data_IF_803167326314
#
_entry.id   IF_803167326314
#
_cell.length_a   1.000
_cell.length_b   1.000
_cell.length_c   1.000
_cell.angle_alpha   90.00
_cell.angle_beta   90.00
_cell.angle_gamma   90.00
#
_symmetry.space_group_name_H-M   'P 1'
#
loop_
_entity.id
_entity.type
_entity.pdbx_description
1 polymer ?
#
# COMPACT_ATOMS: atom_id res chain seq x y z
N UNK A 1 52.57 23.90 -41.07
CA UNK A 1 51.47 23.38 -41.58
C UNK A 1 50.31 24.40 -40.73
N UNK A 2 49.66 24.52 -41.65
CA UNK A 2 48.84 26.16 -41.64
C UNK A 2 47.67 25.55 -40.29
N UNK A 3 47.64 26.08 -39.16
CA UNK A 3 46.41 25.91 -38.49
C UNK A 3 45.62 26.52 -38.60
N UNK A 4 44.26 25.86 -39.27
CA UNK A 4 43.35 26.37 -39.75
C UNK A 4 42.44 27.51 -38.74
N UNK A 5 42.28 28.50 -39.68
CA UNK A 5 41.12 29.43 -39.76
C UNK A 5 39.70 28.86 -38.72
N UNK A 6 39.73 27.98 -37.56
CA UNK A 6 38.50 27.61 -37.59
C UNK A 6 37.40 28.65 -37.31
N UNK A 7 36.63 28.65 -38.30
CA UNK A 7 35.38 29.20 -38.26
C UNK A 7 34.43 28.85 -36.66
N UNK A 8 34.28 30.06 -36.19
CA UNK A 8 33.75 30.17 -34.99
C UNK A 8 32.18 29.30 -34.89
N UNK A 9 31.21 29.13 -35.78
CA UNK A 9 30.74 27.95 -35.76
C UNK A 9 31.49 26.60 -36.36
N UNK A 10 32.63 26.16 -36.44
CA UNK A 10 33.12 24.71 -36.44
C UNK A 10 33.65 24.38 -34.81
N UNK A 11 33.82 25.74 -34.39
CA UNK A 11 34.04 25.64 -32.80
C UNK A 11 33.06 25.00 -31.80
N UNK A 12 31.88 25.72 -32.04
CA UNK A 12 30.31 25.88 -31.56
C UNK A 12 30.20 24.26 -31.82
N UNK A 13 30.17 23.68 -33.06
CA UNK A 13 29.86 22.89 -33.07
C UNK A 13 30.99 21.77 -32.62
N UNK A 14 31.88 21.16 -32.52
CA UNK A 14 32.90 20.59 -31.95
C UNK A 14 32.77 20.58 -30.19
N UNK A 15 32.34 21.84 -30.03
CA UNK A 15 31.90 22.05 -28.17
C UNK A 15 30.74 21.62 -28.04
N UNK A 16 29.53 21.42 -28.82
CA UNK A 16 28.34 20.55 -28.92
C UNK A 16 28.59 19.40 -28.97
N UNK A 17 29.38 18.55 -29.89
CA UNK A 17 29.59 17.25 -30.05
C UNK A 17 30.48 17.16 -28.61
N UNK A 18 31.45 17.17 -28.06
CA UNK A 18 31.87 16.84 -26.99
C UNK A 18 31.09 17.07 -25.68
N UNK A 19 30.44 18.09 -25.61
CA UNK A 19 29.29 18.70 -24.83
C UNK A 19 27.99 17.57 -24.27
N UNK A 20 27.65 17.63 -25.51
CA UNK A 20 26.26 16.28 -25.31
C UNK A 20 26.96 14.66 -24.72
N UNK A 21 28.16 14.06 -25.29
CA UNK A 21 28.04 12.84 -24.76
C UNK A 21 28.54 13.21 -23.27
N UNK A 22 29.62 14.35 -23.10
CA UNK A 22 29.78 14.39 -21.26
C UNK A 22 28.92 14.49 -20.19
N UNK A 23 28.16 15.27 -21.34
CA UNK A 23 26.58 15.90 -20.17
C UNK A 23 25.68 14.35 -20.10
N UNK A 24 25.79 13.72 -21.39
CA UNK A 24 24.54 12.35 -20.79
C UNK A 24 25.43 11.10 -20.29
N UNK A 25 26.95 11.39 -19.83
CA UNK A 25 27.81 10.49 -19.05
C UNK A 25 27.30 11.19 -17.60
N UNK A 26 27.64 12.83 -17.15
CA UNK A 26 27.28 12.79 -16.25
C UNK A 26 26.25 12.87 -15.70
N UNK A 27 25.07 12.40 -16.43
CA UNK A 27 23.64 12.37 -16.29
C UNK A 27 23.68 10.84 -15.64
N UNK A 28 24.00 9.71 -16.35
CA UNK A 28 23.63 8.71 -16.15
C UNK A 28 23.86 7.76 -14.74
N UNK A 29 25.74 8.88 -14.86
CA UNK A 29 26.03 8.25 -13.54
C UNK A 29 25.68 8.97 -11.72
N UNK A 30 25.18 10.58 -12.59
CA UNK A 30 24.48 10.84 -11.28
C UNK A 30 23.10 10.72 -11.50
N UNK A 31 22.02 10.86 -12.21
CA UNK A 31 20.61 10.47 -12.04
C UNK A 31 20.31 9.23 -10.70
N UNK A 32 21.16 7.88 -11.00
CA UNK A 32 20.87 6.66 -10.05
C UNK A 32 20.76 7.42 -8.58
N UNK A 33 22.31 8.11 -8.43
CA UNK A 33 21.87 8.65 -6.93
C UNK A 33 20.99 9.50 -6.69
N UNK A 34 20.58 10.41 -7.00
CA UNK A 34 19.06 11.06 -7.39
C UNK A 34 18.33 10.31 -6.91
N UNK A 35 17.69 9.44 -8.25
CA UNK A 35 16.60 8.50 -8.05
C UNK A 35 16.41 7.47 -6.69
N UNK A 36 17.96 6.87 -6.26
CA UNK A 36 17.88 6.31 -5.01
C UNK A 36 17.25 7.48 -4.02
N UNK A 37 17.77 8.18 -3.77
CA UNK A 37 17.07 8.83 -2.42
C UNK A 37 15.54 9.21 -2.03
N UNK A 38 14.75 9.40 -3.55
CA UNK A 38 13.94 9.25 -3.66
C UNK A 38 12.95 8.06 -3.28
N UNK A 39 12.69 8.16 -2.24
CA UNK A 39 11.70 7.14 -1.59
C UNK A 39 13.03 6.30 0.12
N UNK A 40 14.19 7.20 -0.04
CA UNK A 40 14.37 7.03 1.36
C UNK A 40 14.38 7.67 2.71
N UNK A 41 12.86 8.13 2.65
CA UNK A 41 12.51 8.71 3.87
C UNK A 41 12.31 8.44 5.29
N UNK A 42 11.96 8.97 6.21
CA UNK A 42 11.71 8.43 7.44
C UNK A 42 10.79 7.58 7.29
N UNK A 43 9.55 7.07 6.29
CA UNK A 43 8.51 6.23 6.02
C UNK A 43 9.42 5.11 5.24
N UNK A 44 10.86 4.56 5.27
CA UNK A 44 11.08 3.75 4.47
C UNK A 44 11.16 2.15 5.64
N UNK A 45 10.12 1.90 5.13
CA UNK A 45 9.84 0.32 5.75
C UNK A 45 10.50 -0.44 4.77
N UNK A 46 11.99 -0.90 5.55
CA UNK A 46 12.65 -2.13 4.73
C UNK A 46 14.46 -1.64 5.05
N UNK A 47 14.58 -0.94 5.35
CA UNK A 47 16.07 -0.77 5.87
C UNK A 47 16.78 -0.25 7.51
N UNK A 48 15.92 -0.82 8.28
CA UNK A 48 16.03 -1.09 9.74
C UNK A 48 17.37 -1.86 9.69
N UNK A 49 18.54 -1.09 9.78
CA UNK A 49 19.68 -2.12 10.65
C UNK A 49 19.29 -1.36 11.55
N UNK A 50 18.98 -2.56 12.85
CA UNK A 50 18.79 -2.55 14.29
C UNK A 50 19.94 -1.36 14.96
N UNK A 51 19.51 0.11 14.58
CA UNK A 51 20.17 0.62 15.66
C UNK A 51 19.36 0.87 17.23
N UNK A 52 20.69 0.53 17.96
CA UNK A 52 20.05 0.73 19.95
C UNK A 52 19.36 1.78 20.00
N UNK A 53 18.39 1.35 20.38
CA UNK A 53 17.59 2.28 20.93
C UNK A 53 17.47 3.55 21.94
N UNK A 54 17.73 4.96 21.74
CA UNK A 54 17.92 5.94 22.23
C UNK A 54 16.74 7.04 21.24
N UNK A 55 15.85 7.45 22.49
CA UNK A 55 15.39 9.06 22.12
C UNK A 55 14.58 9.12 21.23
N UNK A 56 12.89 9.33 22.03
CA UNK A 56 12.28 10.18 22.90
C UNK A 56 12.18 11.35 20.98
N UNK A 57 10.69 10.62 20.48
CA UNK A 57 10.26 11.73 18.96
C UNK A 57 9.38 11.69 18.75
N UNK A 58 8.42 12.52 19.90
CA UNK A 58 6.77 12.89 19.09
C UNK A 58 6.75 13.50 17.58
N UNK A 59 6.15 12.39 16.87
CA UNK A 59 6.03 13.25 15.64
C UNK A 59 4.65 12.64 15.30
N UNK A 60 3.57 13.94 15.15
CA UNK A 60 2.15 13.37 14.58
C UNK A 60 2.45 12.58 13.05
N UNK A 61 1.39 11.24 12.74
CA UNK A 61 0.95 10.79 11.52
C UNK A 61 -0.20 9.90 11.99
N UNK A 62 -1.28 10.43 11.76
CA UNK A 62 -2.17 9.61 11.45
C UNK A 62 -2.25 9.25 10.07
N UNK A 63 -1.86 7.15 10.37
CA UNK A 63 -1.75 6.87 8.89
C UNK A 63 -1.71 5.15 9.33
N UNK A 64 -2.74 4.94 9.13
CA UNK A 64 -2.98 3.24 8.95
C UNK A 64 -1.88 2.08 9.95
N UNK A 65 -1.98 1.41 10.81
CA UNK A 65 -1.85 0.57 11.26
C UNK A 65 -3.02 -0.14 11.51
N UNK A 66 -3.80 -0.40 10.93
CA UNK A 66 -4.64 -1.52 10.66
C UNK A 66 -3.84 -2.89 11.49
N UNK A 67 -3.55 -3.34 12.92
CA UNK A 67 -2.98 -4.25 12.77
C UNK A 67 -3.60 -5.74 12.42
N UNK A 68 -3.86 -6.11 11.09
CA UNK A 68 -4.54 -6.90 10.71
C UNK A 68 -3.89 -8.52 11.01
N UNK A 69 -3.75 -8.75 12.28
CA UNK A 69 -2.77 -9.79 12.45
C UNK A 69 -3.22 -9.77 14.04
N UNK A 70 -4.26 -9.02 15.00
CA UNK A 70 -4.02 -9.07 16.32
C UNK A 70 -4.78 -10.07 16.35
N UNK A 71 -4.71 -10.66 17.64
CA UNK A 71 -5.61 -11.55 17.88
C UNK A 71 -6.99 -10.66 18.18
N UNK A 72 -8.66 -11.27 18.47
CA UNK A 72 -9.54 -10.95 18.48
C UNK A 72 -9.82 -9.96 19.81
N UNK A 73 -9.07 -10.50 21.03
CA UNK A 73 -8.35 -9.83 22.29
C UNK A 73 -7.88 -8.63 21.84
N UNK A 74 -6.62 -8.49 21.54
CA UNK A 74 -6.36 -7.40 20.91
C UNK A 74 -6.70 -6.25 20.43
N UNK A 75 -7.44 -6.73 19.51
CA UNK A 75 -8.63 -6.16 18.54
C UNK A 75 -9.46 -5.28 19.40
N UNK A 76 -10.09 -6.04 20.09
CA UNK A 76 -10.92 -5.43 21.20
C UNK A 76 -10.25 -4.11 22.26
N UNK A 77 -9.02 -4.88 22.57
CA UNK A 77 -8.55 -3.75 23.72
C UNK A 77 -7.87 -2.61 23.04
N UNK A 78 -7.34 -2.29 21.88
CA UNK A 78 -7.28 -1.66 20.92
C UNK A 78 -8.43 -0.86 20.32
N UNK A 79 -9.61 -1.03 20.87
CA UNK A 79 -10.63 -0.60 20.33
C UNK A 79 -11.31 0.41 21.53
N UNK A 80 -11.17 -0.07 22.36
CA UNK A 80 -11.15 -0.05 23.97
C UNK A 80 -10.61 1.17 24.03
N UNK A 81 -9.20 1.32 24.04
CA UNK A 81 -8.33 2.11 24.13
C UNK A 81 -8.88 3.52 23.14
N UNK A 82 -8.74 3.08 22.11
CA UNK A 82 -9.44 4.32 21.42
C UNK A 82 -10.68 5.25 21.75
N UNK A 83 -11.64 3.99 21.93
CA UNK A 83 -13.45 4.74 22.27
C UNK A 83 -13.51 5.26 23.49
N UNK A 84 -12.05 5.20 24.68
CA UNK A 84 -11.74 5.90 25.56
C UNK A 84 -11.04 7.13 25.64
N UNK A 85 -9.85 7.04 24.84
CA UNK A 85 -9.35 8.54 24.59
C UNK A 85 -10.65 9.78 23.80
N UNK A 86 -11.32 9.20 22.96
CA UNK A 86 -12.23 9.94 21.66
C UNK A 86 -13.17 10.57 23.13
N UNK A 87 -13.60 9.28 24.25
CA UNK A 87 -14.53 10.12 24.91
C UNK A 87 -13.95 10.86 25.94
N UNK A 88 -12.36 10.68 26.16
CA UNK A 88 -11.66 11.93 27.12
C UNK A 88 -11.57 13.00 26.38
N UNK A 89 -11.31 13.28 25.40
CA UNK A 89 -11.43 14.51 24.01
C UNK A 89 -12.67 14.82 24.09
N UNK A 90 -13.99 14.40 24.13
CA UNK A 90 -15.06 14.78 24.13
C UNK A 90 -15.29 15.26 25.27
N UNK A 91 -15.51 15.25 26.76
CA UNK A 91 -15.35 15.92 27.98
C UNK A 91 -14.64 16.83 27.96
N UNK A 92 -13.23 17.04 27.56
CA UNK A 92 -12.63 18.12 27.62
C UNK A 92 -13.20 19.11 26.77
N UNK A 93 -13.35 18.69 25.51
CA UNK A 93 -14.48 19.80 25.06
C UNK A 93 -15.66 20.44 25.58
N UNK A 94 -16.38 19.63 26.20
CA UNK A 94 -17.45 20.30 27.34
C UNK A 94 -18.59 19.53 26.63
N UNK A 95 -18.31 18.00 25.62
CA UNK A 95 -18.84 17.25 25.07
C UNK A 95 -19.40 15.70 26.13
N UNK A 96 -20.83 15.81 26.28
CA UNK A 96 -21.20 14.38 26.80
C UNK A 96 -20.06 13.27 26.14
N UNK A 97 -19.49 12.89 27.77
CA UNK A 97 -18.34 11.33 27.53
C UNK A 97 -19.41 10.15 26.91
N UNK A 98 -18.92 9.45 25.94
CA UNK A 98 -19.26 8.32 25.52
C UNK A 98 -19.41 6.70 26.78
N UNK A 99 -20.57 6.19 26.53
CA UNK A 99 -20.44 4.71 27.02
C UNK A 99 -19.23 3.80 26.56
N UNK A 100 -18.56 3.70 26.99
CA UNK A 100 -17.08 2.97 26.18
C UNK A 100 -17.75 1.85 25.94
N UNK A 101 -17.85 0.67 26.72
CA UNK A 101 -18.18 -1.09 26.77
C UNK A 101 -19.66 -0.58 25.52
N UNK A 102 -20.29 0.11 25.41
CA UNK A 102 -21.60 -0.11 24.83
C UNK A 102 -21.20 0.50 23.57
N UNK A 103 -20.25 1.31 23.17
CA UNK A 103 -19.62 1.55 22.04
C UNK A 103 -18.71 0.77 21.29
N UNK A 104 -17.99 0.22 22.43
CA UNK A 104 -17.03 -1.08 21.78
C UNK A 104 -17.86 -2.53 21.41
N UNK A 105 -18.49 -2.63 22.14
CA UNK A 105 -20.26 -3.61 21.63
C UNK A 105 -20.13 -3.62 19.93
N UNK A 106 -20.70 -2.12 20.19
CA UNK A 106 -21.31 -1.55 18.59
C UNK A 106 -20.39 -1.43 17.37
N UNK A 107 -19.38 -1.75 17.89
CA UNK A 107 -17.73 -1.54 17.00
C UNK A 107 -17.26 -3.14 16.95
N UNK A 108 -17.21 -3.87 17.29
CA UNK A 108 -17.47 -5.07 17.45
C UNK A 108 -18.38 -6.16 16.57
N UNK A 109 -19.60 -5.83 16.84
CA UNK A 109 -20.71 -6.34 15.85
C UNK A 109 -20.38 -6.22 14.43
N UNK A 110 -20.79 -7.31 13.78
CA UNK A 110 -20.48 -6.94 12.25
C UNK A 110 -21.46 -6.09 11.33
N UNK A 111 -20.84 -5.22 10.54
CA UNK A 111 -21.56 -4.08 10.06
C UNK A 111 -22.84 -4.34 9.53
N UNK A 112 -24.30 -4.38 9.65
CA UNK A 112 -25.09 -4.63 9.36
C UNK A 112 -25.16 -4.18 7.59
N UNK A 113 -25.37 -5.15 6.85
CA UNK A 113 -25.14 -5.40 5.61
C UNK A 113 -24.02 -6.83 4.84
N UNK A 114 -23.19 -7.53 5.88
CA UNK A 114 -21.88 -8.01 5.75
C UNK A 114 -22.52 -9.35 4.95
N UNK A 115 -23.36 -9.91 5.52
CA UNK A 115 -24.36 -10.91 4.42
C UNK A 115 -24.87 -10.82 3.44
N UNK A 116 -24.91 -9.48 2.82
CA UNK A 116 -25.77 -9.30 1.91
C UNK A 116 -23.60 -8.84 0.91
N UNK A 117 -22.71 -8.20 1.45
CA UNK A 117 -21.62 -7.93 0.53
C UNK A 117 -21.54 -9.87 0.55
N UNK A 118 -21.45 -10.81 1.56
CA UNK A 118 -20.65 -11.97 0.81
C UNK A 118 -21.85 -12.79 0.15
N UNK A 119 -22.63 -11.68 -0.11
CA UNK A 119 -23.87 -13.00 -1.51
C UNK A 119 -23.14 -12.18 -2.67
N UNK A 120 -22.81 -10.89 -2.67
CA UNK A 120 -22.74 -10.34 -3.58
C UNK A 120 -21.52 -10.79 -4.23
N UNK A 121 -20.34 -10.66 -3.60
CA UNK A 121 -18.69 -11.15 -3.30
C UNK A 121 -19.09 -12.70 -4.28
N UNK A 122 -19.72 -13.43 -3.37
CA UNK A 122 -20.18 -14.80 -4.32
C UNK A 122 -20.54 -15.11 -5.78
N UNK A 123 -21.38 -14.10 -6.14
CA UNK A 123 -22.01 -14.03 -7.10
C UNK A 123 -20.62 -13.21 -8.28
N UNK A 124 -20.00 -12.33 -8.14
CA UNK A 124 -18.62 -12.05 -8.51
C UNK A 124 -17.84 -13.09 -8.84
N UNK A 125 -17.68 -13.80 -7.76
CA UNK A 125 -16.58 -15.07 -7.89
C UNK A 125 -17.13 -16.05 -8.90
N UNK A 126 -18.59 -15.85 -8.78
CA UNK A 126 -19.09 -16.76 -10.19
C UNK A 126 -19.14 -16.34 -10.64
N UNK A 127 -19.40 -15.44 -11.54
CA UNK A 127 -18.73 -14.91 -12.32
C UNK A 127 -17.34 -15.18 -13.20
N UNK A 128 -16.91 -14.63 -12.56
CA UNK A 128 -15.03 -14.67 -12.86
C UNK A 128 -14.80 -16.19 -13.12
N UNK A 129 -15.27 -17.72 -12.46
CA UNK A 129 -14.91 -18.77 -12.68
C UNK A 129 -16.02 -19.11 -13.92
N UNK A 130 -16.79 -18.65 -14.41
CA UNK A 130 -17.56 -18.80 -15.55
C UNK A 130 -16.90 -18.41 -16.80
N UNK A 131 -16.21 -17.05 -16.27
CA UNK A 131 -15.67 -16.42 -17.63
C UNK A 131 -14.28 -17.06 -17.52
N UNK A 132 -13.45 -17.90 -16.70
CA UNK A 132 -12.32 -18.45 -16.74
C UNK A 132 -12.82 -20.17 -17.23
N UNK A 133 -13.70 -20.47 -17.16
CA UNK A 133 -14.36 -21.60 -17.91
C UNK A 133 -14.54 -21.29 -19.22
N UNK A 134 -15.44 -20.23 -19.70
CA UNK A 134 -15.43 -20.11 -21.30
C UNK A 134 -13.45 -20.11 -21.54
N UNK A 135 -12.86 -19.24 -21.17
CA UNK A 135 -11.37 -19.49 -22.10
C UNK A 135 -11.04 -20.85 -22.07
N UNK A 136 -11.11 -21.80 -20.79
CA UNK A 136 -10.51 -23.05 -20.60
C UNK A 136 -11.12 -23.97 -22.40
N UNK A 137 -12.48 -23.84 -21.95
CA UNK A 137 -12.91 -24.47 -23.52
C UNK A 137 -12.61 -24.20 -25.04
N UNK A 138 -12.39 -22.79 -24.99
CA UNK A 138 -11.15 -22.07 -25.90
C UNK A 138 -9.64 -22.60 -26.37
N UNK A 139 -9.04 -22.90 -25.03
CA UNK A 139 -8.10 -24.19 -24.93
C UNK A 139 -8.26 -25.32 -24.95
N UNK A 140 -9.20 -25.59 -25.38
CA UNK A 140 -9.20 -27.39 -25.59
C UNK A 140 -9.59 -27.73 -24.00
N UNK A 141 -9.77 -26.80 -22.87
CA UNK A 141 -9.19 -28.03 -21.72
C UNK A 141 -10.48 -27.95 -21.08
N UNK A 142 -10.81 -28.83 -20.07
CA UNK A 142 -11.53 -29.20 -19.46
C UNK A 142 -12.22 -28.22 -18.19
N UNK A 143 -13.50 -27.60 -18.75
CA UNK A 143 -14.16 -26.92 -17.36
C UNK A 143 -14.16 -27.11 -15.84
N UNK A 144 -14.16 -26.37 -15.08
CA UNK A 144 -13.96 -26.33 -13.61
C UNK A 144 -15.37 -26.70 -12.98
N UNK A 145 -15.59 -27.10 -12.07
CA UNK A 145 -16.66 -27.09 -11.08
C UNK A 145 -17.29 -25.74 -10.72
N UNK A 146 -17.93 -24.71 -11.45
CA UNK A 146 -18.41 -23.49 -10.56
C UNK A 146 -18.18 -23.30 -9.09
N UNK A 147 -19.47 -24.02 -8.57
CA UNK A 147 -19.88 -24.26 -7.46
C UNK A 147 -18.58 -24.68 -6.61
N UNK A 148 -18.05 -25.77 -6.63
CA UNK A 148 -16.36 -25.64 -5.75
C UNK A 148 -15.35 -24.98 -5.69
N UNK A 149 -15.62 -24.05 -7.21
CA UNK A 149 -14.48 -23.11 -7.31
C UNK A 149 -15.03 -22.31 -6.66
N UNK A 150 -16.11 -22.02 -6.79
CA UNK A 150 -16.35 -20.47 -5.98
C UNK A 150 -16.46 -20.88 -4.45
N UNK A 151 -16.75 -21.98 -3.81
CA UNK A 151 -16.26 -22.33 -2.07
C UNK A 151 -14.91 -22.58 -2.53
N UNK A 152 -13.65 -22.83 -3.00
CA UNK A 152 -12.73 -22.77 -2.58
C UNK A 152 -12.00 -21.27 -2.62
N UNK A 153 -12.29 -20.45 -3.87
CA UNK A 153 -12.00 -18.84 -3.80
C UNK A 153 -12.63 -18.60 -2.88
N UNK A 154 -13.55 -18.47 -1.96
CA UNK A 154 -13.90 -17.83 -1.37
C UNK A 154 -13.40 -17.84 0.35
N UNK A 155 -13.11 -19.30 0.78
CA UNK A 155 -11.47 -19.94 1.57
C UNK A 155 -10.55 -19.18 1.55
N UNK A 156 -10.04 -19.18 0.35
CA UNK A 156 -8.90 -18.88 -0.13
C UNK A 156 -8.89 -17.40 0.16
N UNK A 157 -9.40 -16.51 -0.15
CA UNK A 157 -10.20 -15.15 0.20
C UNK A 157 -10.23 -14.65 1.92
N UNK A 158 -10.89 -15.53 2.49
CA UNK A 158 -10.92 -15.35 3.68
C UNK A 158 -9.80 -15.31 4.69
N UNK A 159 -8.77 -16.10 4.04
CA UNK A 159 -7.23 -16.48 4.47
C UNK A 159 -6.49 -15.91 4.00
N UNK A 160 -6.78 -14.87 3.13
CA UNK A 160 -5.87 -13.63 2.77
C UNK A 160 -5.96 -12.27 3.62
N UNK A 161 -7.35 -12.28 3.90
CA UNK A 161 -7.81 -11.26 4.95
C UNK A 161 -7.32 -11.52 7.15
N UNK A 162 -6.90 -12.51 6.89
CA UNK A 162 -6.19 -13.24 8.74
C UNK A 162 -4.34 -13.00 8.34
#
# INVERSE_FOLDING_TARGET
MPIAELSSGTVLILIVIAALPIGAVVFALGAGRAFSQIGRGEMSIGDEEPRPATGIGLTDSGMGAQGDGASAEVREEEIRQMVQARSDRAVARGEQGFDVDAEVERLLEPAPGAATGDRELREEVRQLVVARNERRLRQGKEPLGVEAEVERQLRDLEGLGQ
#
